data_IF_175537223476
#
_entry.id   IF_175537223476
#
_cell.length_a   1.000
_cell.length_b   1.000
_cell.length_c   1.000
_cell.angle_alpha   90.00
_cell.angle_beta   90.00
_cell.angle_gamma   90.00
#
_symmetry.space_group_name_H-M   'P 1'
#
loop_
_entity.id
_entity.type
_entity.pdbx_description
1 polymer ?
#
# COMPACT_ATOMS: atom_id res chain seq x y z
N UNK A 1 -9.45 -3.86 2.94
CA UNK A 1 -8.31 -3.60 2.00
C UNK A 1 -8.77 -5.22 0.86
N UNK A 2 -8.35 -6.05 2.25
CA UNK A 2 -9.23 -7.69 1.05
C UNK A 2 -9.87 -7.30 0.04
N UNK A 3 -9.73 -7.83 -0.94
CA UNK A 3 -11.08 -8.13 -2.22
C UNK A 3 -11.50 -9.32 -2.36
N UNK A 4 -12.49 -10.01 -2.05
CA UNK A 4 -12.91 -11.09 -3.01
C UNK A 4 -13.03 -11.99 -3.92
N UNK A 5 -11.97 -12.95 -4.27
CA UNK A 5 -11.94 -13.09 -5.70
C UNK A 5 -11.68 -15.33 -5.95
N UNK A 6 -11.91 -15.41 -6.86
CA UNK A 6 -12.14 -16.87 -7.09
C UNK A 6 -10.76 -17.37 -8.14
N UNK A 7 -9.36 -18.14 -7.89
CA UNK A 7 -8.32 -18.23 -8.25
C UNK A 7 -8.71 -20.17 -8.76
N UNK A 8 -8.79 -20.69 -10.27
CA UNK A 8 -8.81 -22.16 -10.09
C UNK A 8 -10.02 -22.74 -9.36
N UNK A 9 -11.18 -21.95 -9.43
CA UNK A 9 -12.84 -22.87 -8.82
C UNK A 9 -12.57 -22.54 -7.17
N UNK A 10 -11.34 -21.58 -6.56
CA UNK A 10 -10.88 -21.73 -5.10
C UNK A 10 -11.42 -20.06 -4.57
N UNK A 11 -12.26 -19.79 -3.71
CA UNK A 11 -12.50 -18.20 -3.35
C UNK A 11 -11.06 -17.76 -2.54
N UNK A 12 -10.54 -16.90 -2.73
CA UNK A 12 -9.40 -16.28 -1.81
C UNK A 12 -9.63 -14.53 -1.71
N UNK A 13 -9.24 -14.42 -0.95
CA UNK A 13 -9.47 -12.86 -0.54
C UNK A 13 -7.72 -12.21 -1.20
N UNK A 14 -7.46 -11.09 -2.28
CA UNK A 14 -6.77 -10.22 -2.76
C UNK A 14 -6.29 -9.26 -2.29
N UNK A 15 -4.95 -8.81 -1.96
CA UNK A 15 -4.27 -7.74 -1.48
C UNK A 15 -3.85 -7.39 -3.22
N UNK A 16 -3.78 -5.60 -3.37
CA UNK A 16 -3.38 -5.65 -4.47
C UNK A 16 -2.11 -4.06 -4.35
N UNK A 17 -1.02 -4.00 -4.24
CA UNK A 17 0.12 -3.43 -4.04
C UNK A 17 0.41 -2.62 -4.75
N UNK A 18 0.67 -1.38 -5.05
CA UNK A 18 1.25 -0.39 -5.94
C UNK A 18 2.66 -0.22 -5.45
N UNK A 19 3.91 0.10 -6.30
CA UNK A 19 4.91 0.27 -5.84
C UNK A 19 5.29 1.76 -6.56
N UNK A 20 4.29 2.59 -7.18
CA UNK A 20 4.23 3.79 -7.83
C UNK A 20 2.53 4.08 -8.22
N UNK A 21 2.70 5.21 -8.67
CA UNK A 21 0.98 6.13 -8.30
C UNK A 21 0.49 5.16 -9.50
N UNK A 22 -0.36 4.32 -9.18
CA UNK A 22 -1.52 3.64 -10.12
C UNK A 22 -1.83 4.23 -11.46
N UNK A 23 -2.03 5.67 -10.99
CA UNK A 23 -2.91 6.54 -12.38
C UNK A 23 -1.90 6.58 -13.81
N UNK A 24 -0.68 6.60 -13.48
CA UNK A 24 0.56 6.86 -14.19
C UNK A 24 1.11 5.18 -14.70
N UNK A 25 0.37 4.11 -14.58
CA UNK A 25 0.50 2.94 -15.04
C UNK A 25 -0.08 2.56 -16.25
N UNK A 26 -1.14 2.62 -16.46
CA UNK A 26 -2.03 2.45 -17.77
C UNK A 26 -2.13 3.74 -18.82
N UNK A 27 -1.48 5.02 -18.01
CA UNK A 27 -1.58 6.18 -19.03
C UNK A 27 -0.15 6.60 -20.04
N UNK A 28 0.89 6.39 -18.87
CA UNK A 28 2.28 7.56 -19.44
C UNK A 28 3.53 6.70 -18.89
N UNK A 29 3.21 5.77 -17.58
CA UNK A 29 4.35 5.41 -17.27
C UNK A 29 5.32 6.42 -16.98
N UNK A 30 6.92 5.66 -16.35
CA UNK A 30 7.83 6.38 -15.79
C UNK A 30 8.95 7.06 -17.15
N UNK A 31 9.51 7.89 -16.54
CA UNK A 31 10.64 8.83 -17.49
C UNK A 31 11.95 7.39 -17.32
N UNK A 32 12.89 7.34 -17.72
CA UNK A 32 14.15 6.87 -18.04
C UNK A 32 14.14 7.75 -16.30
N UNK A 33 14.82 8.70 -16.68
CA UNK A 33 15.23 9.97 -15.20
C UNK A 33 14.59 9.00 -13.77
N UNK A 34 12.90 9.15 -14.04
CA UNK A 34 12.18 8.70 -12.62
C UNK A 34 12.57 7.36 -12.66
N UNK A 35 13.29 6.56 -13.56
CA UNK A 35 13.39 5.07 -13.07
C UNK A 35 15.07 5.15 -12.67
N UNK A 36 15.67 5.70 -13.15
CA UNK A 36 17.60 6.12 -12.63
C UNK A 36 17.18 6.29 -11.11
N UNK A 37 16.24 7.43 -11.01
CA UNK A 37 16.36 7.72 -8.80
C UNK A 37 15.35 6.99 -8.13
N UNK A 38 14.43 6.53 -8.54
CA UNK A 38 13.40 5.65 -7.99
C UNK A 38 13.51 3.98 -7.69
N UNK A 39 13.86 3.66 -9.00
CA UNK A 39 14.43 2.06 -9.33
C UNK A 39 13.18 1.36 -9.59
N UNK A 40 12.37 0.14 -8.89
CA UNK A 40 11.02 -0.50 -9.16
C UNK A 40 10.54 0.66 -8.94
N UNK A 41 10.51 1.43 -7.57
CA UNK A 41 9.68 1.77 -6.94
C UNK A 41 9.26 2.90 -6.20
N UNK A 42 8.54 3.57 -5.66
CA UNK A 42 9.06 5.14 -4.67
C UNK A 42 7.79 4.77 -3.24
N UNK A 43 6.78 4.39 -3.74
CA UNK A 43 5.90 4.65 -2.68
C UNK A 43 5.14 3.41 -2.28
N UNK A 44 4.60 3.08 -1.57
CA UNK A 44 3.36 1.32 -1.06
C UNK A 44 2.13 1.97 -0.92
N UNK A 45 0.95 1.62 -2.00
CA UNK A 45 -0.32 2.29 -2.14
C UNK A 45 -0.57 1.14 -1.73
N UNK A 46 -1.91 0.56 -0.88
CA UNK A 46 -2.67 -0.64 -1.42
C UNK A 46 -3.88 0.05 -1.88
N UNK A 47 -4.45 -0.93 -2.50
CA UNK A 47 -6.39 -0.87 -3.01
C UNK A 47 -7.05 -1.45 -2.15
N UNK A 48 -8.12 -0.69 -1.59
CA UNK A 48 -9.16 -0.95 -1.19
C UNK A 48 -10.54 -0.60 -1.87
N UNK A 49 -10.68 -1.11 -2.52
CA UNK A 49 -11.91 -0.99 -3.20
C UNK A 49 -11.60 -1.85 -4.87
N UNK A 50 -12.71 -1.47 -5.69
CA UNK A 50 -12.75 -2.19 -7.15
C UNK A 50 -12.35 -1.01 -8.21
N UNK A 51 -11.79 0.06 -8.09
CA UNK A 51 -11.06 0.88 -9.21
C UNK A 51 -9.90 1.61 -8.15
N UNK A 52 -9.01 2.09 -9.06
CA UNK A 52 -8.08 3.28 -8.96
C UNK A 52 -8.35 4.11 -8.42
N UNK A 53 -9.60 4.92 -8.09
CA UNK A 53 -9.98 6.29 -7.87
C UNK A 53 -9.52 6.49 -6.21
N UNK A 54 -9.42 7.97 -6.17
CA UNK A 54 -8.57 7.97 -5.12
C UNK A 54 -8.58 7.84 -3.82
N UNK A 55 -9.89 7.85 -3.75
CA UNK A 55 -10.98 7.07 -2.41
C UNK A 55 -10.48 5.69 -2.26
N UNK A 56 -10.21 5.45 -2.83
CA UNK A 56 -9.81 3.34 -3.01
C UNK A 56 -8.57 2.84 -2.76
N UNK A 57 -7.17 4.61 -2.77
CA UNK A 57 -6.41 4.41 -2.68
C UNK A 57 -5.40 4.60 -1.40
N UNK A 58 -4.59 3.68 -0.71
CA UNK A 58 -4.55 3.62 0.90
C UNK A 58 -2.76 4.01 0.88
N UNK A 59 -2.55 4.91 0.91
CA UNK A 59 -0.90 5.02 0.82
C UNK A 59 -0.12 4.60 1.57
N UNK A 60 0.95 4.77 2.25
CA UNK A 60 1.85 4.37 3.12
C UNK A 60 2.76 4.81 3.45
N UNK A 61 2.59 5.12 4.74
CA UNK A 61 3.68 6.26 5.15
C UNK A 61 4.99 5.19 5.35
N UNK A 62 6.48 5.68 4.44
CA UNK A 62 7.15 5.21 4.57
C UNK A 62 8.17 5.78 5.62
N UNK A 63 7.66 6.75 6.33
CA UNK A 63 8.94 7.10 7.04
C UNK A 63 7.69 7.16 8.35
N UNK A 64 8.05 6.64 9.72
CA UNK A 64 7.84 6.24 10.57
C UNK A 64 7.21 7.41 11.57
N UNK A 65 7.91 8.84 11.70
CA UNK A 65 7.09 10.39 11.59
C UNK A 65 5.80 10.30 11.37
N UNK A 66 5.86 10.38 9.96
CA UNK A 66 4.68 10.68 9.69
C UNK A 66 3.35 9.08 9.86
N UNK A 67 3.56 7.95 10.04
CA UNK A 67 2.83 7.23 10.80
C UNK A 67 2.05 7.80 12.65
N UNK A 68 3.11 8.57 13.08
CA UNK A 68 2.94 8.78 14.66
C UNK A 68 2.28 10.07 14.62
N UNK A 69 1.81 10.88 13.39
CA UNK A 69 1.42 11.96 13.29
C UNK A 69 -0.23 12.03 12.39
N UNK A 70 -0.44 10.80 12.53
CA UNK A 70 -1.71 10.10 11.51
C UNK A 70 -2.47 9.33 12.45
N UNK A 71 -3.85 9.66 12.44
CA UNK A 71 -5.10 9.48 13.90
C UNK A 71 -6.04 8.27 13.22
N UNK A 72 -4.92 7.74 11.68
CA UNK A 72 -5.47 6.21 11.30
C UNK A 72 -4.53 5.15 12.10
N UNK A 73 -3.19 5.28 11.87
CA UNK A 73 -2.19 4.50 12.36
C UNK A 73 -1.74 4.18 14.11
N UNK A 74 -1.92 2.94 14.72
CA UNK A 74 -1.85 3.09 16.49
C UNK A 74 -0.55 2.42 16.51
N UNK A 75 0.21 3.08 17.47
CA UNK A 75 1.32 1.77 17.71
C UNK A 75 0.96 1.41 18.51
N UNK A 76 1.34 0.28 18.40
CA UNK A 76 1.01 -0.97 19.33
C UNK A 76 2.45 -1.69 19.96
N UNK A 77 2.32 -2.54 20.94
CA UNK A 77 2.77 -3.26 21.91
C UNK A 77 3.81 -3.58 21.29
N UNK A 78 5.11 -3.52 21.37
CA UNK A 78 6.61 -4.03 21.17
C UNK A 78 6.76 -6.11 21.82
N UNK A 79 5.95 -6.78 21.27
CA UNK A 79 6.73 -8.16 21.24
C UNK A 79 8.00 -8.30 21.21
N UNK A 80 8.21 -9.06 22.11
CA UNK A 80 10.03 -9.93 21.59
C UNK A 80 10.05 -10.27 20.74
N UNK A 81 11.00 -9.84 20.10
CA UNK A 81 11.21 -10.88 18.14
C UNK A 81 9.59 -10.25 17.24
N UNK A 82 9.25 -9.56 17.88
CA UNK A 82 8.03 -8.73 16.31
C UNK A 82 8.76 -7.25 15.73
N UNK A 83 9.45 -6.77 16.41
CA UNK A 83 10.03 -5.60 16.26
C UNK A 83 8.92 -4.15 16.72
N UNK A 84 8.66 -3.20 16.17
CA UNK A 84 7.64 -2.05 15.97
C UNK A 84 6.81 -2.37 15.02
N UNK A 85 5.41 -2.44 15.42
CA UNK A 85 4.76 -2.27 14.43
C UNK A 85 3.23 -1.26 14.19
N UNK A 86 3.16 -0.72 13.82
CA UNK A 86 1.84 -0.46 13.78
C UNK A 86 0.48 -0.63 12.73
N UNK A 87 -0.54 -0.63 13.38
CA UNK A 87 -1.52 -0.74 12.74
C UNK A 87 -3.54 -0.67 13.23
N UNK A 88 -4.03 -0.66 12.46
CA UNK A 88 -5.15 -0.24 13.20
C UNK A 88 -5.96 -1.47 13.08
N UNK A 89 -6.93 -1.83 14.14
CA UNK A 89 -7.85 -3.05 14.63
C UNK A 89 -9.01 -2.48 14.67
N UNK A 90 -9.58 -1.05 14.58
CA UNK A 90 -10.78 -0.98 14.56
C UNK A 90 -11.30 -0.39 13.04
#
# INVERSE_FOLDING_TARGET
MYQPSTINGKDVFLTTAYFVDPQIICSTGRTPSQYKTQGTGYTLIFQNGEDISQKNLMEIPLIEENLKDSDFWNEHLCFINMGQHYFNLH
#
